data_IF_681235614164
#
_entry.id   IF_681235614164
#
_cell.length_a   1.000
_cell.length_b   1.000
_cell.length_c   1.000
_cell.angle_alpha   90.00
_cell.angle_beta   90.00
_cell.angle_gamma   90.00
#
_symmetry.space_group_name_H-M   'P 1'
#
loop_
_entity.id
_entity.type
_entity.pdbx_description
1 polymer ?
#
# COMPACT_ATOMS: atom_id res chain seq x y z
N UNK A 1 -34.31 -11.10 90.13
CA UNK A 1 -34.99 -12.53 89.51
C UNK A 1 -34.41 -12.54 88.61
N UNK A 2 -34.01 -13.24 88.11
CA UNK A 2 -33.03 -14.00 86.81
C UNK A 2 -33.46 -14.65 85.85
N UNK A 3 -34.22 -14.50 84.98
CA UNK A 3 -34.76 -15.16 84.05
C UNK A 3 -33.43 -15.69 82.91
N UNK A 4 -32.61 -16.84 82.27
CA UNK A 4 -31.91 -17.52 81.69
C UNK A 4 -33.16 -17.81 80.22
N UNK A 5 -31.97 -17.01 79.30
CA UNK A 5 -32.82 -17.75 78.12
C UNK A 5 -32.08 -19.35 77.25
N UNK A 6 -32.17 -19.86 76.70
CA UNK A 6 -31.39 -20.43 76.09
C UNK A 6 -31.04 -20.43 74.48
N UNK A 7 -29.74 -20.51 74.17
CA UNK A 7 -29.64 -20.52 72.85
C UNK A 7 -29.81 -22.02 72.20
N UNK A 8 -31.13 -21.60 71.59
CA UNK A 8 -30.84 -23.02 70.31
C UNK A 8 -30.04 -23.17 69.22
N UNK A 9 -28.87 -23.87 69.16
CA UNK A 9 -28.22 -24.33 67.55
C UNK A 9 -28.61 -24.91 66.89
N UNK A 10 -28.92 -24.26 65.32
CA UNK A 10 -29.60 -24.71 64.81
C UNK A 10 -28.25 -24.86 63.46
N UNK A 11 -28.44 -26.12 63.12
CA UNK A 11 -27.58 -27.10 62.10
C UNK A 11 -26.64 -27.01 60.76
N UNK A 12 -26.34 -26.07 60.28
CA UNK A 12 -25.91 -25.77 59.16
C UNK A 12 -25.85 -27.63 58.10
N UNK A 13 -26.51 -27.74 57.47
CA UNK A 13 -26.42 -28.61 56.06
C UNK A 13 -24.62 -28.76 55.26
N UNK A 14 -24.65 -30.17 55.44
CA UNK A 14 -23.45 -30.51 54.43
C UNK A 14 -23.05 -29.39 53.60
N UNK A 15 -22.01 -28.93 53.05
CA UNK A 15 -21.41 -28.41 52.04
C UNK A 15 -21.17 -29.29 50.84
N UNK A 16 -21.92 -29.60 49.81
CA UNK A 16 -21.42 -30.30 48.47
C UNK A 16 -20.29 -30.14 47.95
N UNK A 17 -19.16 -31.05 47.90
CA UNK A 17 -17.99 -31.00 47.27
C UNK A 17 -18.41 -30.97 45.95
N UNK A 18 -17.35 -30.05 45.14
CA UNK A 18 -17.36 -29.58 44.19
C UNK A 18 -16.99 -30.69 42.99
N UNK A 19 -17.60 -30.81 42.16
CA UNK A 19 -17.54 -32.16 41.38
C UNK A 19 -16.38 -31.82 40.30
N UNK A 20 -15.25 -32.56 40.52
CA UNK A 20 -14.19 -32.65 39.70
C UNK A 20 -14.29 -32.03 38.01
N UNK A 21 -13.77 -31.22 37.50
CA UNK A 21 -14.18 -30.57 36.21
C UNK A 21 -13.28 -31.91 35.07
N UNK A 22 -14.48 -32.24 34.66
CA UNK A 22 -13.81 -33.44 32.96
C UNK A 22 -12.90 -32.35 32.63
N UNK A 23 -11.57 -33.21 32.05
CA UNK A 23 -10.56 -32.44 31.69
C UNK A 23 -10.98 -31.97 30.28
N UNK A 24 -10.82 -31.21 28.87
CA UNK A 24 -11.55 -31.15 28.26
C UNK A 24 -10.60 -31.30 27.18
N UNK A 25 -10.31 -32.28 26.29
CA UNK A 25 -9.53 -32.43 25.28
C UNK A 25 -8.57 -31.72 25.02
N UNK A 26 -7.36 -31.07 24.92
CA UNK A 26 -6.23 -29.89 23.84
C UNK A 26 -6.60 -30.35 22.67
N UNK A 27 -6.82 -30.09 22.09
CA UNK A 27 -6.66 -30.23 20.52
C UNK A 27 -5.06 -29.91 20.77
N UNK A 28 -4.17 -31.13 19.63
CA UNK A 28 -3.00 -31.13 19.45
C UNK A 28 -3.14 -29.45 18.42
N UNK A 29 -2.11 -28.65 19.09
CA UNK A 29 -1.84 -26.98 18.34
C UNK A 29 -1.04 -28.13 17.09
N UNK A 30 -1.44 -27.74 15.84
CA UNK A 30 -1.23 -27.76 14.65
C UNK A 30 0.46 -28.01 14.65
N UNK A 31 1.76 -28.75 14.76
CA UNK A 31 2.74 -28.72 14.44
C UNK A 31 2.84 -27.62 13.34
N UNK A 32 3.26 -26.69 14.17
CA UNK A 32 4.02 -25.77 13.32
C UNK A 32 5.53 -26.55 12.24
N UNK A 33 4.87 -26.32 11.08
CA UNK A 33 5.98 -26.58 10.19
C UNK A 33 7.75 -26.06 10.54
N UNK A 34 8.36 -27.06 10.16
CA UNK A 34 9.64 -26.48 10.96
C UNK A 34 9.99 -24.94 9.70
N UNK A 35 10.94 -24.30 10.17
CA UNK A 35 10.60 -23.04 9.14
C UNK A 35 11.46 -22.87 7.59
N UNK A 36 12.39 -24.09 7.83
CA UNK A 36 13.06 -24.51 6.73
C UNK A 36 12.14 -24.86 5.45
N UNK A 37 10.81 -25.61 5.80
CA UNK A 37 9.68 -25.92 5.17
C UNK A 37 9.41 -25.07 5.03
N UNK A 38 9.30 -24.28 5.29
CA UNK A 38 8.26 -22.93 5.26
C UNK A 38 8.85 -22.20 4.11
N UNK A 39 9.83 -21.94 4.11
CA UNK A 39 11.37 -21.28 3.28
C UNK A 39 11.10 -21.65 2.23
N UNK A 40 11.55 -22.98 1.86
CA UNK A 40 11.53 -23.80 0.86
C UNK A 40 10.33 -23.85 -0.02
N UNK A 41 8.78 -24.09 0.62
CA UNK A 41 7.71 -23.81 0.24
C UNK A 41 7.54 -21.96 -0.52
N UNK A 42 8.34 -21.37 0.29
CA UNK A 42 7.97 -20.18 -0.35
C UNK A 42 9.05 -19.77 -1.51
N UNK A 43 10.27 -20.83 -1.39
CA UNK A 43 11.19 -20.15 -2.73
C UNK A 43 10.67 -20.94 -3.81
N UNK A 44 9.46 -22.05 -3.68
CA UNK A 44 8.86 -22.47 -4.56
C UNK A 44 7.71 -22.08 -5.06
N UNK A 45 6.75 -21.62 -4.63
CA UNK A 45 5.43 -20.52 -5.12
C UNK A 45 5.95 -19.61 -5.61
N UNK A 46 7.00 -18.56 -5.08
CA UNK A 46 7.37 -17.05 -5.67
C UNK A 46 8.34 -17.62 -6.98
N UNK A 47 9.16 -18.26 -6.98
CA UNK A 47 9.23 -18.98 -8.34
C UNK A 47 8.60 -19.22 -9.30
N UNK A 48 7.89 -20.11 -9.21
CA UNK A 48 6.94 -20.50 -9.84
C UNK A 48 6.00 -19.58 -10.50
N UNK A 49 5.56 -18.62 -10.00
CA UNK A 49 4.78 -17.39 -9.52
C UNK A 49 5.23 -16.15 -10.86
N UNK A 50 6.37 -16.09 -10.36
CA UNK A 50 7.42 -15.03 -10.83
C UNK A 50 7.84 -15.74 -12.30
N UNK A 51 7.81 -16.78 -12.69
CA UNK A 51 8.27 -17.76 -14.05
C UNK A 51 7.07 -17.40 -14.77
N UNK A 52 5.51 -17.90 -14.08
CA UNK A 52 4.28 -17.94 -15.05
C UNK A 52 4.28 -17.01 -15.34
N UNK A 53 4.10 -15.71 -14.74
CA UNK A 53 3.65 -14.46 -15.06
C UNK A 53 5.08 -13.68 -15.90
N UNK A 54 6.06 -13.90 -16.31
CA UNK A 54 7.00 -13.43 -17.03
C UNK A 54 8.17 -12.48 -16.44
N UNK A 55 7.85 -12.56 -14.87
CA UNK A 55 8.87 -11.75 -14.19
C UNK A 55 10.49 -11.72 -14.39
N UNK A 56 10.83 -10.52 -14.90
CA UNK A 56 12.21 -11.02 -15.14
C UNK A 56 13.36 -11.13 -13.72
N UNK A 57 13.03 -10.12 -12.61
CA UNK A 57 13.12 -10.33 -11.31
C UNK A 57 12.64 -9.94 -10.50
N UNK A 58 12.59 -10.63 -9.31
CA UNK A 58 11.67 -9.88 -7.72
C UNK A 58 12.22 -10.04 -6.91
N UNK A 59 11.96 -8.88 -5.75
CA UNK A 59 13.16 -9.17 -4.39
C UNK A 59 11.51 -8.87 -3.37
N UNK A 60 11.62 -9.82 -2.53
CA UNK A 60 10.67 -10.52 -1.55
C UNK A 60 11.01 -10.27 -0.12
N UNK A 61 10.41 -10.04 0.67
CA UNK A 61 10.44 -10.16 2.04
C UNK A 61 9.23 -9.90 3.09
N UNK A 62 9.15 -10.73 3.35
CA UNK A 62 7.83 -11.51 5.02
C UNK A 62 8.67 -11.96 6.21
N UNK A 63 8.06 -10.67 7.20
CA UNK A 63 8.67 -10.67 8.41
C UNK A 63 7.72 -10.88 9.15
N UNK A 64 7.29 -11.94 10.35
CA UNK A 64 6.07 -12.25 11.24
C UNK A 64 6.77 -12.49 12.55
N UNK A 65 6.47 -12.11 13.92
CA UNK A 65 7.05 -12.21 15.00
C UNK A 65 7.62 -13.89 15.17
N UNK A 66 8.07 -13.96 15.90
CA UNK A 66 8.56 -15.17 16.07
C UNK A 66 9.22 -16.38 15.32
N UNK A 67 8.89 -15.94 14.07
CA UNK A 67 9.81 -16.38 12.78
C UNK A 67 10.96 -15.74 12.54
N UNK A 68 12.04 -16.77 11.58
CA UNK A 68 13.45 -16.10 11.26
C UNK A 68 12.57 -15.20 9.75
N UNK A 69 13.57 -14.32 9.85
CA UNK A 69 12.84 -13.56 8.50
C UNK A 69 13.29 -13.94 6.96
N UNK A 70 12.31 -13.98 6.27
CA UNK A 70 12.82 -14.62 4.93
C UNK A 70 12.42 -13.29 3.55
N UNK A 71 14.03 -13.21 3.21
CA UNK A 71 14.00 -12.16 2.62
C UNK A 71 15.10 -12.38 1.64
N UNK A 72 14.32 -12.86 0.33
CA UNK A 72 15.53 -13.09 -0.83
C UNK A 72 15.21 -12.03 -2.48
N UNK A 73 16.00 -12.81 -3.17
CA UNK A 73 15.92 -12.34 -4.57
C UNK A 73 16.13 -13.49 -5.66
N UNK A 74 15.34 -13.07 -6.74
CA UNK A 74 15.19 -14.25 -7.37
C UNK A 74 14.99 -13.47 -8.91
N UNK A 75 15.67 -13.84 -10.17
CA UNK A 75 15.85 -13.40 -11.53
C UNK A 75 16.84 -12.61 -11.84
N UNK A 76 16.69 -11.82 -12.52
CA UNK A 76 17.60 -10.70 -13.18
C UNK A 76 17.19 -9.60 -12.68
N UNK A 77 18.43 -8.35 -12.21
CA UNK A 77 17.90 -7.05 -12.36
C UNK A 77 18.35 -6.26 -13.54
N UNK A 78 18.48 -6.99 -14.22
CA UNK A 78 19.13 -6.30 -15.82
C UNK A 78 19.16 -7.80 -16.95
N UNK A 79 18.47 -7.89 -18.03
CA UNK A 79 18.42 -8.80 -18.96
C UNK A 79 19.28 -8.73 -19.84
N UNK A 80 20.02 -7.73 -20.31
CA UNK A 80 21.29 -7.80 -21.26
C UNK A 80 22.42 -8.52 -20.46
N UNK A 81 22.66 -7.95 -19.50
CA UNK A 81 24.02 -8.64 -18.87
C UNK A 81 23.58 -9.77 -17.98
N UNK A 82 22.64 -9.95 -17.92
CA UNK A 82 22.71 -11.00 -16.62
C UNK A 82 22.44 -10.90 -15.26
N UNK A 83 22.54 -9.42 -15.03
CA UNK A 83 22.81 -8.97 -13.85
C UNK A 83 22.24 -10.12 -12.97
N UNK A 84 22.19 -10.30 -11.68
CA UNK A 84 21.76 -11.04 -10.39
C UNK A 84 20.57 -10.04 -9.65
N UNK A 85 19.45 -10.03 -9.89
CA UNK A 85 18.57 -9.40 -8.80
C UNK A 85 19.37 -9.53 -7.41
N UNK A 86 19.54 -8.72 -6.44
CA UNK A 86 20.07 -8.48 -4.75
C UNK A 86 18.61 -7.39 -4.32
N UNK A 87 18.76 -7.78 -3.14
CA UNK A 87 17.87 -7.12 -1.74
C UNK A 87 17.88 -6.07 -1.80
N UNK A 88 19.20 -5.49 -1.50
CA UNK A 88 19.56 -3.80 -1.72
C UNK A 88 19.61 -3.29 -3.05
N UNK A 89 19.07 -3.27 -3.88
CA UNK A 89 18.67 -2.68 -4.99
C UNK A 89 17.42 -1.49 -4.95
N UNK A 90 17.45 -0.32 -5.63
CA UNK A 90 16.59 0.52 -5.56
C UNK A 90 15.41 0.20 -6.61
N UNK A 91 14.47 0.51 -5.87
CA UNK A 91 12.99 0.73 -7.24
C UNK A 91 12.30 1.30 -7.09
N UNK A 92 11.94 2.21 -8.07
CA UNK A 92 10.57 2.89 -8.15
C UNK A 92 9.57 1.94 -7.68
N UNK A 93 8.37 2.52 -6.94
CA UNK A 93 7.10 2.20 -5.87
C UNK A 93 5.98 2.56 -6.16
N UNK A 94 5.59 3.06 -7.58
CA UNK A 94 4.56 3.37 -8.03
C UNK A 94 3.49 4.08 -6.94
N UNK A 95 2.42 3.60 -7.39
CA UNK A 95 1.09 4.34 -6.02
C UNK A 95 1.52 4.17 -4.56
N UNK A 96 2.67 3.66 -4.13
CA UNK A 96 2.53 3.13 -2.78
C UNK A 96 3.08 5.00 -2.72
N UNK A 97 3.67 5.73 -3.15
CA UNK A 97 3.94 7.37 -3.44
C UNK A 97 2.64 7.76 -2.69
N UNK A 98 1.30 7.30 -3.05
CA UNK A 98 0.36 7.55 -2.10
C UNK A 98 -0.03 7.74 -0.91
N UNK A 99 0.63 7.08 -0.43
CA UNK A 99 0.43 6.48 1.34
C UNK A 99 1.93 7.50 1.84
N UNK A 100 2.32 8.45 1.18
CA UNK A 100 3.48 9.20 1.79
C UNK A 100 3.06 10.31 1.47
N UNK A 101 2.16 10.77 0.61
CA UNK A 101 1.73 11.99 0.27
C UNK A 101 0.57 12.08 0.94
N UNK A 102 -0.22 11.18 0.91
CA UNK A 102 -1.33 11.63 2.11
C UNK A 102 -1.05 11.25 3.21
N UNK A 103 0.16 10.80 4.13
CA UNK A 103 0.23 11.09 5.30
C UNK A 103 1.48 12.34 5.75
N UNK A 104 1.52 13.06 4.54
CA UNK A 104 2.00 14.52 4.88
C UNK A 104 0.89 15.22 5.23
N UNK A 105 -0.21 15.23 4.11
CA UNK A 105 -1.90 15.77 3.97
C UNK A 105 -2.11 15.47 5.43
N UNK A 106 -2.17 14.28 6.17
CA UNK A 106 -3.23 14.21 7.44
C UNK A 106 -1.80 14.48 8.37
N UNK A 107 -0.79 14.80 8.13
CA UNK A 107 0.21 15.49 9.35
C UNK A 107 -0.19 17.08 9.78
N UNK A 108 -0.61 17.76 8.36
CA UNK A 108 -1.50 19.52 8.60
C UNK A 108 -2.61 19.06 9.04
N UNK A 109 -3.16 18.17 8.61
CA UNK A 109 -4.88 18.12 9.30
C UNK A 109 -4.31 18.07 11.07
N UNK A 110 -3.67 16.83 11.64
CA UNK A 110 -3.11 16.80 12.79
C UNK A 110 -2.52 17.93 13.43
N UNK A 111 -2.15 19.27 12.44
CA UNK A 111 -2.13 20.65 13.07
C UNK A 111 -3.17 21.65 13.04
N UNK A 112 -3.93 21.22 12.58
CA UNK A 112 -5.02 22.52 12.33
C UNK A 112 -4.62 22.84 11.38
N UNK A 113 -3.83 22.60 10.30
CA UNK A 113 -3.57 23.61 9.07
C UNK A 113 -4.28 23.33 8.28
N UNK A 114 -5.02 22.37 7.58
CA UNK A 114 -6.45 21.83 7.03
C UNK A 114 -7.18 21.32 7.36
N UNK A 115 -8.41 20.84 7.21
CA UNK A 115 -9.49 20.11 7.69
C UNK A 115 -10.07 19.08 6.48
N UNK A 116 -10.14 17.70 6.92
CA UNK A 116 -11.05 16.79 5.69
C UNK A 116 -11.29 16.88 4.76
N UNK A 117 -12.24 17.99 5.50
CA UNK A 117 -13.54 18.20 4.92
C UNK A 117 -13.81 19.73 4.69
N UNK A 118 -12.86 20.40 3.88
CA UNK A 118 -12.39 20.94 3.41
C UNK A 118 -12.60 21.09 1.95
N UNK A 119 -13.15 22.11 1.08
CA UNK A 119 -13.72 22.09 -0.29
C UNK A 119 -11.95 22.10 -0.83
N UNK A 120 -11.88 21.19 -2.01
CA UNK A 120 -10.43 21.29 -2.89
C UNK A 120 -10.50 23.11 -3.60
N UNK A 121 -11.41 23.34 -4.10
CA UNK A 121 -11.81 25.09 -4.18
C UNK A 121 -10.89 26.18 -3.27
N UNK A 122 -10.49 25.36 -2.26
CA UNK A 122 -9.98 26.42 -0.93
C UNK A 122 -8.44 26.56 -0.84
N UNK A 123 -8.08 25.38 -2.22
CA UNK A 123 -6.59 25.48 -2.20
C UNK A 123 -5.56 25.13 -3.80
N UNK A 124 -6.70 24.89 -4.76
CA UNK A 124 -6.55 24.67 -5.49
C UNK A 124 -7.76 25.18 -6.89
N UNK A 125 -7.77 26.60 -7.44
CA UNK A 125 -8.10 26.97 -8.33
C UNK A 125 -8.67 26.24 -9.63
N UNK A 126 -9.56 25.96 -10.53
CA UNK A 126 -10.15 25.43 -11.82
C UNK A 126 -10.56 23.97 -11.29
N UNK A 127 -10.68 23.30 -10.41
CA UNK A 127 -11.19 22.28 -10.09
C UNK A 127 -12.47 21.82 -10.77
N UNK A 128 -13.17 21.13 -11.90
CA UNK A 128 -14.87 20.38 -11.51
C UNK A 128 -14.94 20.39 -10.49
N UNK A 129 -16.21 20.91 -10.45
CA UNK A 129 -17.20 20.90 -9.21
C UNK A 129 -16.30 21.10 -8.01
N UNK A 130 -15.11 21.89 -8.01
CA UNK A 130 -14.26 21.70 -6.51
C UNK A 130 -14.86 22.52 -5.47
N UNK A 131 -16.07 23.25 -5.21
CA UNK A 131 -16.49 23.87 -3.94
C UNK A 131 -17.44 22.27 -3.50
N UNK A 132 -17.51 21.20 -4.35
CA UNK A 132 -18.41 20.23 -3.55
C UNK A 132 -17.58 19.05 -3.02
N UNK A 133 -16.26 18.51 -3.57
CA UNK A 133 -14.97 18.01 -3.45
C UNK A 133 -14.48 17.82 -2.08
N UNK A 134 -14.67 17.29 -1.02
CA UNK A 134 -13.80 17.36 -0.21
C UNK A 134 -12.12 16.73 -0.16
N UNK A 135 -10.88 17.11 0.76
CA UNK A 135 -9.84 16.46 1.01
C UNK A 135 -10.04 15.16 1.11
N UNK A 136 -11.32 14.66 1.83
CA UNK A 136 -11.51 13.24 2.48
C UNK A 136 -12.09 12.47 0.89
N UNK A 137 -12.85 13.06 -0.02
CA UNK A 137 -13.19 12.62 -1.27
C UNK A 137 -12.10 12.35 -2.15
N UNK A 138 -10.76 13.30 -2.11
CA UNK A 138 -9.33 12.92 -2.88
C UNK A 138 -9.24 12.28 -2.48
N UNK A 139 -8.37 11.90 -0.70
CA UNK A 139 -7.99 10.84 -0.22
C UNK A 139 -8.13 9.05 -0.18
N UNK A 140 -9.51 9.51 0.32
CA UNK A 140 -10.61 7.98 -0.17
C UNK A 140 -11.14 7.76 -1.88
N UNK A 141 -10.67 8.09 -2.75
CA UNK A 141 -10.92 8.05 -4.42
C UNK A 141 -12.49 8.38 -4.51
N UNK A 142 -13.36 8.86 -3.49
CA UNK A 142 -14.64 9.36 -4.25
C UNK A 142 -14.92 10.70 -4.86
N UNK A 143 -13.69 11.28 -5.29
CA UNK A 143 -14.09 12.76 -5.93
C UNK A 143 -15.03 13.04 -7.04
N UNK A 144 -14.95 11.86 -7.84
CA UNK A 144 -15.75 11.63 -9.39
C UNK A 144 -14.94 12.25 -10.22
N UNK A 145 -13.75 12.64 -9.98
CA UNK A 145 -12.71 13.77 -11.44
C UNK A 145 -12.02 12.50 -11.88
N UNK A 146 -12.38 12.84 -13.29
CA UNK A 146 -11.35 11.91 -14.24
C UNK A 146 -9.98 11.82 -13.50
N UNK A 147 -9.44 10.26 -14.21
CA UNK A 147 -8.08 10.02 -13.87
C UNK A 147 -7.23 10.34 -14.95
N UNK A 148 -6.05 11.39 -15.12
CA UNK A 148 -5.77 11.94 -16.48
C UNK A 148 -5.05 11.00 -17.25
N UNK A 149 -4.82 9.60 -16.31
CA UNK A 149 -3.68 8.74 -16.61
C UNK A 149 -4.75 7.03 -17.27
N UNK A 150 -6.44 7.81 -17.63
CA UNK A 150 -6.37 6.99 -18.07
C UNK A 150 -7.22 7.61 -19.51
N UNK A 151 -6.56 8.74 -19.70
CA UNK A 151 -6.99 9.69 -21.34
C UNK A 151 -6.19 9.18 -22.34
N UNK A 152 -6.56 8.50 -23.54
CA UNK A 152 -5.94 7.93 -24.33
C UNK A 152 -4.86 8.87 -25.27
N UNK A 153 -4.97 9.93 -25.00
CA UNK A 153 -3.96 11.15 -25.20
C UNK A 153 -2.75 11.08 -24.58
N UNK A 154 -3.02 10.84 -23.54
CA UNK A 154 -1.53 10.92 -22.50
C UNK A 154 -1.18 9.47 -22.70
N UNK A 155 -1.87 8.40 -23.39
CA UNK A 155 -1.09 7.09 -22.90
C UNK A 155 -0.30 6.95 -24.14
N UNK A 156 -1.13 7.57 -25.19
CA UNK A 156 -0.05 7.64 -26.44
C UNK A 156 0.82 8.47 -26.11
N UNK A 157 1.05 9.59 -25.48
CA UNK A 157 2.18 10.61 -25.04
C UNK A 157 2.91 9.77 -24.06
N UNK A 158 2.95 8.59 -23.36
CA UNK A 158 3.13 8.44 -22.53
C UNK A 158 4.02 7.18 -22.80
N UNK A 159 3.86 6.58 -24.15
CA UNK A 159 4.13 5.52 -24.85
C UNK A 159 5.42 6.12 -26.19
N UNK A 160 5.12 6.93 -26.58
CA UNK A 160 5.72 7.55 -28.04
C UNK A 160 6.73 9.10 -27.11
N UNK A 161 6.82 9.32 -25.80
CA UNK A 161 7.69 10.54 -25.09
C UNK A 161 7.61 9.88 -23.96
N UNK A 162 8.52 9.06 -23.29
CA UNK A 162 8.74 8.15 -22.37
C UNK A 162 9.73 8.93 -21.40
N UNK A 163 10.52 9.95 -21.98
CA UNK A 163 11.54 11.03 -21.23
C UNK A 163 10.86 12.52 -20.91
N UNK A 164 9.68 12.60 -21.72
CA UNK A 164 8.84 13.47 -21.41
C UNK A 164 9.00 13.93 -19.56
N UNK A 165 9.74 15.27 -19.35
CA UNK A 165 8.90 16.16 -18.48
C UNK A 165 7.66 16.48 -18.12
N UNK A 166 6.67 15.92 -16.84
CA UNK A 166 5.60 16.57 -16.80
C UNK A 166 5.03 17.30 -16.00
N UNK A 167 4.39 18.73 -15.89
CA UNK A 167 4.04 19.58 -14.67
C UNK A 167 2.82 19.14 -14.09
N UNK A 168 2.48 19.26 -12.77
CA UNK A 168 1.57 18.83 -12.14
C UNK A 168 0.17 19.51 -12.54
N UNK A 169 -0.18 20.98 -13.27
CA UNK A 169 -0.72 21.42 -14.04
C UNK A 169 -1.34 20.99 -15.27
N UNK A 170 0.11 20.53 -15.94
CA UNK A 170 -0.35 19.75 -17.47
C UNK A 170 -1.22 18.52 -17.33
N UNK A 171 -1.05 17.61 -16.38
CA UNK A 171 -2.06 16.12 -15.62
C UNK A 171 -3.46 16.76 -15.32
N UNK A 172 -3.50 17.71 -14.62
CA UNK A 172 -4.79 18.52 -14.45
C UNK A 172 -5.53 18.99 -15.47
N UNK A 173 -4.80 19.33 -16.38
CA UNK A 173 -5.47 20.27 -17.55
C UNK A 173 -5.89 19.03 -18.77
N UNK A 174 -5.40 17.86 -18.54
CA UNK A 174 -5.72 17.00 -19.26
C UNK A 174 -6.92 15.96 -18.38
N UNK A 175 -7.17 15.85 -17.37
CA UNK A 175 -8.24 15.60 -16.21
C UNK A 175 -9.34 16.33 -16.62
N UNK A 176 -9.15 17.91 -16.34
CA UNK A 176 -10.29 18.83 -16.56
C UNK A 176 -10.93 19.00 -17.84
N UNK A 177 -10.50 18.40 -18.64
CA UNK A 177 -10.85 18.77 -20.13
C UNK A 177 -12.14 17.57 -20.26
N UNK A 178 -12.08 16.30 -19.01
CA UNK A 178 -13.56 15.64 -18.95
C UNK A 178 -14.25 16.07 -18.05
N UNK A 179 -15.39 15.15 -18.33
CA UNK A 179 -16.60 15.72 -16.85
C UNK A 179 -16.60 14.91 -16.39
N UNK A 180 -16.94 14.96 -15.06
CA UNK A 180 -16.72 14.28 -13.75
C UNK A 180 -17.98 12.75 -13.69
N UNK A 181 -17.19 11.88 -13.44
CA UNK A 181 -17.23 10.36 -13.78
C UNK A 181 -18.57 10.13 -13.05
N UNK A 182 -19.11 10.51 -11.73
CA UNK A 182 -20.31 10.47 -10.77
C UNK A 182 -20.52 12.01 -9.78
N UNK A 183 -21.25 11.94 -9.12
CA UNK A 183 -21.01 12.84 -8.05
C UNK A 183 -20.11 12.81 -7.26
N UNK A 184 -19.49 13.18 -6.15
CA UNK A 184 -18.28 13.46 -4.94
C UNK A 184 -19.03 12.84 -3.65
N UNK A 185 -18.14 11.36 -3.86
CA UNK A 185 -18.49 10.69 -2.20
C UNK A 185 -19.99 9.62 -2.59
N UNK A 186 -20.11 9.31 -3.82
CA UNK A 186 -20.80 8.68 -4.09
C UNK A 186 -20.60 6.91 -4.79
N UNK A 187 -19.72 7.35 -5.16
CA UNK A 187 -18.63 5.79 -5.83
C UNK A 187 -17.32 6.20 -5.47
N UNK A 188 -16.71 4.57 -5.67
CA UNK A 188 -15.30 4.75 -5.77
C UNK A 188 -14.89 4.55 -7.10
N UNK A 189 -13.84 5.56 -7.90
CA UNK A 189 -13.23 5.22 -8.61
C UNK A 189 -11.51 5.70 -8.84
N UNK A 190 -10.59 4.90 -8.49
CA UNK A 190 -8.84 4.89 -8.31
C UNK A 190 -9.00 6.16 -9.43
N UNK A 191 -8.36 7.38 -8.95
CA UNK A 191 -7.76 7.97 -9.77
C UNK A 191 -6.41 8.99 -9.19
N UNK A 192 -5.70 8.92 -10.20
CA UNK A 192 -4.06 9.53 -9.81
C UNK A 192 -4.39 10.66 -10.08
N UNK A 193 -5.35 11.92 -10.14
CA UNK A 193 -5.88 13.18 -10.24
C UNK A 193 -6.22 13.64 -9.35
N UNK A 194 -6.56 12.76 -8.03
CA UNK A 194 -7.19 12.78 -6.36
C UNK A 194 -5.75 13.49 -5.66
N UNK A 195 -4.38 12.24 -5.96
CA UNK A 195 -3.37 12.58 -5.46
C UNK A 195 -2.69 13.76 -5.74
N UNK A 196 -2.56 14.16 -7.21
CA UNK A 196 -1.58 15.41 -7.55
C UNK A 196 -2.32 16.66 -6.87
N UNK A 197 -3.79 16.42 -6.96
CA UNK A 197 -4.19 17.64 -6.28
C UNK A 197 -3.77 17.96 -4.68
N UNK A 198 -3.90 16.35 -4.17
CA UNK A 198 -3.61 16.60 -2.65
C UNK A 198 -1.73 17.34 -2.30
N UNK A 199 -1.38 16.38 -3.40
CA UNK A 199 0.53 17.17 -3.35
C UNK A 199 0.01 18.79 -3.51
N UNK A 200 -0.85 18.83 -4.34
CA UNK A 200 -0.56 20.38 -4.59
C UNK A 200 -1.42 21.12 -3.47
N UNK A 201 -2.05 20.65 -2.83
CA UNK A 201 -2.48 21.37 -1.25
C UNK A 201 -1.51 21.28 -0.11
N UNK A 202 -0.95 20.15 -0.20
CA UNK A 202 0.26 20.08 0.95
C UNK A 202 1.64 21.63 0.32
N UNK A 203 1.77 21.82 -0.77
CA UNK A 203 2.56 22.72 -1.44
C UNK A 203 2.20 24.00 -1.20
N UNK A 204 0.88 24.31 -1.23
CA UNK A 204 0.44 25.10 -0.88
C UNK A 204 0.31 25.75 0.65
N UNK A 205 -0.25 24.97 0.86
CA UNK A 205 -0.01 24.93 3.04
C UNK A 205 1.35 25.61 3.44
N UNK A 206 1.99 24.33 3.14
CA UNK A 206 3.58 24.31 3.59
C UNK A 206 4.15 25.50 2.42
N UNK A 207 3.78 25.86 1.82
CA UNK A 207 4.91 26.71 0.86
C UNK A 207 6.54 26.31 0.15
N UNK A 208 6.56 24.57 0.32
CA UNK A 208 7.56 24.27 0.38
C UNK A 208 7.04 23.27 -0.70
N UNK A 209 8.42 22.70 -1.70
CA UNK A 209 8.03 21.20 -3.01
C UNK A 209 7.48 20.08 -1.86
N UNK A 210 7.00 19.50 -2.36
CA UNK A 210 6.41 18.03 -2.01
C UNK A 210 7.25 17.16 -1.61
N UNK A 211 8.50 17.20 -2.33
CA UNK A 211 9.91 16.04 -1.88
C UNK A 211 10.03 17.03 -0.77
N UNK A 212 10.06 17.98 -0.63
CA UNK A 212 11.18 18.58 1.11
C UNK A 212 9.83 18.17 2.18
N UNK A 213 9.21 18.64 2.09
CA UNK A 213 7.61 17.99 3.17
C UNK A 213 7.62 16.56 3.42
N UNK A 214 7.83 15.79 2.52
CA UNK A 214 7.54 14.19 2.56
C UNK A 214 9.17 14.01 3.56
N UNK A 215 10.34 14.28 2.86
CA UNK A 215 11.72 14.22 3.59
C UNK A 215 11.45 14.49 4.73
N UNK A 216 11.46 15.57 4.98
CA UNK A 216 11.16 16.20 6.32
C UNK A 216 10.15 15.94 7.45
N UNK A 217 9.07 15.32 7.32
CA UNK A 217 7.84 14.69 7.65
C UNK A 217 7.80 13.50 7.53
N UNK A 218 8.39 12.80 7.10
CA UNK A 218 8.06 11.50 6.43
C UNK A 218 9.52 10.58 6.41
N UNK A 219 10.13 10.77 5.88
CA UNK A 219 11.17 9.93 5.59
C UNK A 219 12.13 10.16 5.89
N UNK A 220 12.68 10.98 6.44
CA UNK A 220 13.68 11.10 7.61
C UNK A 220 13.56 10.88 9.25
N UNK A 221 12.30 11.80 9.49
CA UNK A 221 11.91 10.84 10.96
C UNK A 221 11.62 9.64 11.27
N UNK A 222 11.58 8.32 9.92
CA UNK A 222 11.11 7.04 9.99
C UNK A 222 12.03 6.29 9.72
N UNK A 223 13.73 7.32 9.31
CA UNK A 223 14.92 6.49 9.32
C UNK A 223 14.59 5.52 7.61
N UNK A 224 13.66 6.59 6.89
CA UNK A 224 13.99 5.80 5.48
C UNK A 224 15.28 6.46 4.44
N UNK A 225 16.25 6.17 4.65
CA UNK A 225 17.18 6.68 3.73
C UNK A 225 17.28 6.31 2.52
N UNK A 226 16.47 5.60 1.94
CA UNK A 226 16.74 4.79 0.58
C UNK A 226 15.46 5.56 -0.33
N UNK A 227 14.56 6.57 0.69
CA UNK A 227 12.98 6.73 0.19
C UNK A 227 12.87 8.24 -0.41
N UNK A 228 12.71 8.28 -1.08
CA UNK A 228 12.52 9.82 -2.00
C UNK A 228 11.65 9.84 -3.16
N UNK A 229 11.37 11.53 -3.23
CA UNK A 229 10.40 11.92 -4.26
C UNK A 229 11.38 12.59 -5.55
N UNK A 230 11.98 12.47 -6.12
CA UNK A 230 12.89 12.13 -7.67
C UNK A 230 12.01 13.85 -8.24
N UNK A 231 13.24 14.26 -8.47
CA UNK A 231 12.40 15.85 -9.22
C UNK A 231 12.66 15.44 -10.88
N UNK A 232 12.91 14.81 -11.63
CA UNK A 232 13.05 13.99 -12.65
C UNK A 232 12.94 12.68 -12.72
N UNK A 233 14.15 12.29 -13.59
CA UNK A 233 14.19 11.04 -13.93
C UNK A 233 15.28 10.33 -13.33
N UNK A 234 15.55 10.62 -11.94
CA UNK A 234 17.31 10.60 -11.60
C UNK A 234 16.30 9.02 -10.53
N UNK A 235 17.55 8.55 -10.58
CA UNK A 235 16.97 6.62 -10.58
C UNK A 235 19.05 6.97 -9.35
N UNK A 236 19.28 6.61 -8.42
CA UNK A 236 19.87 6.16 -7.53
C UNK A 236 20.81 4.66 -7.74
N UNK A 237 21.85 4.33 -8.32
CA UNK A 237 22.38 3.05 -7.81
C UNK A 237 22.98 2.70 -6.46
N UNK A 238 22.92 1.45 -6.08
CA UNK A 238 22.52 0.37 -6.89
C UNK A 238 21.11 0.24 -7.52
N UNK A 239 20.58 0.23 -8.73
CA UNK A 239 18.98 -0.31 -8.92
C UNK A 239 18.92 -1.20 -10.05
N UNK A 240 17.76 -1.43 -10.15
CA UNK A 240 17.36 -2.85 -10.97
C UNK A 240 16.88 -1.81 -12.15
N UNK A 241 17.15 -2.26 -13.44
CA UNK A 241 16.72 -2.02 -15.01
C UNK A 241 15.04 -2.96 -14.93
N UNK A 242 14.42 -1.56 -15.29
CA UNK A 242 12.85 -2.36 -15.47
C UNK A 242 12.14 -2.17 -16.83
N UNK A 243 11.27 -3.29 -16.95
CA UNK A 243 10.78 -3.80 -17.93
C UNK A 243 8.83 -3.81 -18.48
N UNK A 244 8.90 -2.90 -19.42
CA UNK A 244 7.44 -2.18 -19.94
C UNK A 244 7.21 -2.98 -21.36
N UNK A 245 6.01 -2.98 -21.59
CA UNK A 245 4.70 -3.14 -22.98
C UNK A 245 4.59 -1.54 -23.18
N UNK A 246 4.53 -0.78 -22.63
CA UNK A 246 4.47 0.73 -22.98
C UNK A 246 4.98 1.35 -23.71
N UNK A 247 4.78 0.90 -24.96
CA UNK A 247 5.67 1.43 -26.20
C UNK A 247 4.44 1.46 -27.29
N UNK A 248 5.45 2.02 -28.53
CA UNK A 248 3.94 2.43 -29.69
C UNK A 248 3.69 1.01 -30.03
N UNK A 249 4.46 0.00 -30.02
CA UNK A 249 3.95 -1.12 -30.55
C UNK A 249 4.02 -2.18 -29.61
N UNK A 250 3.74 -1.76 -28.46
CA UNK A 250 3.91 -2.58 -27.70
C UNK A 250 4.73 -4.08 -27.35
N UNK A 251 6.00 -3.52 -27.93
CA UNK A 251 7.53 -4.66 -27.38
C UNK A 251 7.95 -4.11 -26.15
N UNK A 252 8.44 -5.47 -25.96
CA UNK A 252 8.80 -5.02 -24.49
C UNK A 252 10.17 -4.09 -24.31
N UNK A 253 10.20 -3.22 -23.77
CA UNK A 253 11.68 -1.90 -23.62
C UNK A 253 11.79 -2.00 -22.59
N UNK A 254 13.30 -1.80 -22.56
CA UNK A 254 13.65 -1.05 -20.90
C UNK A 254 13.05 0.35 -20.55
N UNK A 255 12.67 0.47 -19.61
CA UNK A 255 11.91 1.95 -18.98
C UNK A 255 12.66 2.09 -17.83
N UNK A 256 13.71 2.02 -17.35
CA UNK A 256 15.12 2.42 -16.16
C UNK A 256 15.04 4.00 -16.60
N UNK A 257 15.30 4.82 -17.71
CA UNK A 257 15.35 5.61 -17.84
C UNK A 257 13.88 6.70 -17.88
N UNK A 258 13.09 6.06 -18.28
CA UNK A 258 11.67 6.65 -18.10
C UNK A 258 11.75 8.06 -17.35
N UNK A 259 10.78 9.20 -17.37
CA UNK A 259 10.74 9.92 -17.02
C UNK A 259 9.16 9.87 -15.62
N UNK A 260 9.41 9.58 -14.51
CA UNK A 260 8.32 9.18 -13.54
C UNK A 260 7.27 10.07 -12.98
N UNK A 261 7.95 11.82 -13.65
CA UNK A 261 7.02 12.89 -13.17
C UNK A 261 5.61 12.68 -13.75
N UNK A 262 5.40 12.14 -14.35
CA UNK A 262 3.56 12.10 -14.63
C UNK A 262 3.40 11.39 -13.32
N UNK A 263 4.12 10.76 -12.73
CA UNK A 263 2.97 10.02 -11.52
C UNK A 263 3.05 10.99 -10.19
N UNK A 264 4.26 12.34 -10.01
CA UNK A 264 4.36 12.99 -9.04
C UNK A 264 3.98 12.40 -7.94
N UNK A 265 3.16 12.81 -7.43
CA UNK A 265 2.83 12.93 -6.10
C UNK A 265 1.24 11.44 -6.19
N UNK A 266 1.72 11.23 -6.75
CA UNK A 266 0.99 9.72 -7.26
C UNK A 266 1.53 8.50 -7.02
N UNK A 267 2.57 8.11 -8.04
CA UNK A 267 3.64 7.54 -8.65
C UNK A 267 4.76 7.70 -8.51
N UNK A 268 5.57 8.21 -8.24
CA UNK A 268 7.11 8.65 -8.76
C UNK A 268 8.69 8.36 -7.94
N UNK A 269 8.06 8.08 -6.75
CA UNK A 269 8.61 7.30 -5.44
C UNK A 269 9.67 6.55 -5.87
N UNK A 270 10.59 6.50 -4.94
CA UNK A 270 11.75 5.22 -4.96
C UNK A 270 12.52 5.03 -3.82
N UNK A 271 12.37 3.48 -3.81
CA UNK A 271 12.39 3.10 -2.38
C UNK A 271 13.72 1.67 -2.32
N UNK A 272 13.73 1.15 -1.25
CA UNK A 272 14.05 -0.14 -1.08
C UNK A 272 13.59 -1.11 -0.78
N UNK A 273 13.95 -2.36 -0.25
CA UNK A 273 12.98 -3.54 0.40
C UNK A 273 13.02 -3.00 2.08
N UNK A 274 14.05 -2.45 2.44
CA UNK A 274 14.52 -2.26 4.03
C UNK A 274 13.71 -0.84 4.80
N UNK A 275 13.76 -0.33 3.83
CA UNK A 275 12.55 1.18 3.96
C UNK A 275 10.94 0.37 3.87
N UNK A 276 10.92 0.09 3.01
CA UNK A 276 9.21 -0.22 2.20
C UNK A 276 9.02 -1.46 3.78
N UNK A 277 9.66 -2.12 4.03
CA UNK A 277 9.23 -2.67 5.26
C UNK A 277 9.07 -2.09 6.51
N UNK A 278 9.70 -1.16 6.89
CA UNK A 278 9.77 0.18 8.11
C UNK A 278 8.38 1.04 7.77
N UNK A 279 8.39 1.20 6.72
CA UNK A 279 7.29 2.07 6.37
C UNK A 279 5.57 1.07 5.92
N UNK A 280 6.15 -0.34 5.55
CA UNK A 280 4.51 -0.93 5.75
C UNK A 280 3.53 -0.66 7.22
N UNK A 281 4.76 -1.27 8.23
CA UNK A 281 4.43 -1.15 9.80
C UNK A 281 3.92 0.37 10.21
N UNK A 282 4.83 1.66 9.55
CA UNK A 282 4.69 2.69 9.78
C UNK A 282 3.18 3.14 9.78
N UNK A 283 2.71 2.93 8.34
CA UNK A 283 1.57 3.39 7.92
C UNK A 283 0.49 2.97 8.21
N UNK A 284 0.48 1.59 8.66
CA UNK A 284 -0.96 0.55 9.32
C UNK A 284 -0.67 1.27 10.62
N UNK A 285 0.18 1.33 11.39
CA UNK A 285 -0.30 1.45 12.58
C UNK A 285 0.01 2.75 12.93
N UNK A 286 0.34 4.23 12.38
CA UNK A 286 0.40 5.57 12.18
C UNK A 286 1.23 5.93 13.00
N UNK A 287 2.48 5.20 13.30
CA UNK A 287 3.42 6.15 13.98
C UNK A 287 4.00 7.54 13.73
N UNK A 288 3.50 7.85 12.60
CA UNK A 288 3.45 9.92 12.65
C UNK A 288 1.83 9.95 12.60
N UNK A 289 1.26 10.30 13.00
CA UNK A 289 -0.31 10.38 12.83
C UNK A 289 -0.59 10.62 14.62
N UNK A 290 -1.37 11.24 15.02
CA UNK A 290 -2.31 11.30 16.23
C UNK A 290 -3.22 10.09 15.93
N UNK A 291 -3.53 9.18 17.07
CA UNK A 291 -4.55 7.94 17.16
C UNK A 291 -5.55 8.58 16.52
N UNK A 292 -6.50 9.59 16.32
CA UNK A 292 -7.81 10.03 15.88
C UNK A 292 -7.55 10.50 14.26
N UNK A 293 -6.50 10.69 13.96
CA UNK A 293 -6.28 11.02 12.03
C UNK A 293 -5.76 9.37 11.75
N UNK A 294 -5.34 8.81 12.58
CA UNK A 294 -5.37 7.55 12.19
C UNK A 294 -6.36 6.34 12.24
N UNK A 295 -6.77 6.67 12.95
CA UNK A 295 -8.11 5.74 12.82
C UNK A 295 -9.18 6.52 11.36
N UNK A 296 -9.04 7.94 11.39
CA UNK A 296 -10.10 8.70 9.90
C UNK A 296 -9.09 7.99 8.67
N UNK A 297 -7.87 7.82 8.73
CA UNK A 297 -7.54 6.98 7.34
C UNK A 297 -7.74 5.40 7.20
N UNK A 298 -8.07 5.25 8.39
CA UNK A 298 -8.38 3.49 8.20
C UNK A 298 -10.10 3.35 8.81
N UNK A 299 -10.86 4.23 8.16
CA UNK A 299 -12.11 4.40 8.16
C UNK A 299 -12.45 4.17 6.83
N UNK A 300 -11.94 2.80 6.28
CA UNK A 300 -11.81 2.50 4.43
C UNK A 300 -13.41 1.99 4.32
N UNK A 301 -13.56 2.64 2.88
CA UNK A 301 -15.22 2.39 2.14
C UNK A 301 -14.79 1.07 1.47
N UNK A 302 -15.86 0.30 1.06
CA UNK A 302 -15.61 -0.97 0.04
C UNK A 302 -15.11 -0.42 -1.10
N UNK A 303 -14.23 -1.13 -1.88
CA UNK A 303 -13.90 -0.68 -3.39
C UNK A 303 -15.20 -1.12 -4.18
N UNK A 304 -16.37 -2.31 -4.03
CA UNK A 304 -16.46 -2.74 -4.74
C UNK A 304 -16.18 -4.41 -4.98
N UNK A 305 -14.89 -4.40 -4.74
CA UNK A 305 -14.11 -5.96 -4.86
C UNK A 305 -14.25 -6.78 -4.26
N UNK A 306 -14.85 -7.82 -3.84
CA UNK A 306 -14.46 -8.68 -2.39
C UNK A 306 -13.53 -8.27 -1.62
N UNK A 307 -13.58 -8.22 -0.07
CA UNK A 307 -12.12 -8.51 0.37
C UNK A 307 -11.33 -7.28 0.65
N UNK A 308 -11.93 -6.04 -0.42
CA UNK A 308 -11.27 -4.85 -0.28
C UNK A 308 -12.02 -3.65 -0.06
N UNK A 309 -11.43 -2.48 0.66
CA UNK A 309 -11.57 -1.62 1.05
C UNK A 309 -10.35 -0.59 0.60
N UNK A 310 -11.11 0.43 0.48
CA UNK A 310 -9.75 2.45 0.40
C UNK A 310 -10.11 3.16 1.45
N UNK A 311 -8.91 3.19 2.69
CA UNK A 311 -9.04 4.57 2.83
C UNK A 311 -8.67 5.96 2.53
N UNK A 312 -8.01 6.90 3.36
CA UNK A 312 -7.85 7.77 3.34
C UNK A 312 -6.06 7.58 2.74
N UNK A 313 -5.89 7.20 1.30
CA UNK A 313 -4.63 7.07 0.17
C UNK A 313 -3.85 5.39 1.52
N UNK A 314 -4.84 4.86 1.18
CA UNK A 314 -4.37 3.38 1.69
C UNK A 314 -5.56 2.11 0.95
N UNK A 315 -4.67 1.07 0.78
CA UNK A 315 -5.73 0.19 0.69
C UNK A 315 -5.91 -0.61 1.94
N UNK A 316 -7.26 -1.45 1.98
CA UNK A 316 -7.09 -2.61 3.20
C UNK A 316 -7.31 -4.20 2.42
N UNK A 317 -6.73 -4.99 1.56
CA UNK A 317 -7.40 -6.20 1.08
C UNK A 317 -7.15 -7.53 2.18
N UNK A 318 -8.60 -7.61 2.44
CA UNK A 318 -8.00 -9.09 3.39
C UNK A 318 -7.43 -9.02 4.52
N UNK A 319 -8.01 -8.18 5.09
CA UNK A 319 -7.10 -7.24 6.32
C UNK A 319 -5.46 -6.85 6.07
N UNK A 320 -4.97 -6.83 5.45
CA UNK A 320 -3.47 -6.47 5.29
C UNK A 320 -3.90 -4.82 4.29
N UNK A 321 -3.17 -4.17 5.20
CA UNK A 321 -3.04 -2.95 5.08
C UNK A 321 -2.06 -2.49 4.21
N UNK A 322 -2.05 -1.46 3.23
CA UNK A 322 -0.76 -0.96 2.71
C UNK A 322 -1.12 -0.44 1.27
N UNK A 323 -0.28 -0.71 0.31
CA UNK A 323 -0.73 -0.52 -1.09
C UNK A 323 0.07 -1.25 -2.27
N UNK A 324 -0.15 -1.21 -3.28
CA UNK A 324 0.45 -1.78 -4.60
C UNK A 324 0.95 -0.45 -5.48
N UNK A 325 1.97 -1.07 -5.89
CA UNK A 325 2.24 0.49 -6.93
C UNK A 325 2.75 -0.27 -8.52
N UNK A 326 2.58 0.49 -8.99
CA UNK A 326 2.74 -0.31 -10.75
C UNK A 326 2.94 1.35 -11.59
N UNK A 327 4.29 1.52 -12.39
CA UNK A 327 4.39 2.34 -13.53
C UNK A 327 5.36 1.74 -14.25
N UNK A 328 5.82 2.41 -15.78
CA UNK A 328 6.33 1.89 -16.71
C UNK A 328 7.94 0.87 -15.89
N UNK A 329 8.09 -0.07 -16.16
CA UNK A 329 9.10 -1.10 -15.32
C UNK A 329 8.90 -1.03 -14.43
N UNK A 330 8.28 -1.32 -13.67
CA UNK A 330 8.31 -1.35 -12.00
C UNK A 330 6.80 -1.88 -11.50
N UNK A 331 6.82 -3.16 -10.60
CA UNK A 331 5.33 -3.02 -9.77
C UNK A 331 6.21 -3.08 -8.31
N UNK A 332 5.31 -2.41 -7.42
CA UNK A 332 5.77 -3.20 -6.10
C UNK A 332 4.13 -3.59 -5.26
N UNK A 333 4.34 -3.86 -4.04
CA UNK A 333 3.53 -4.14 -2.97
C UNK A 333 4.37 -4.42 -1.55
N UNK A 334 3.38 -2.85 -0.95
CA UNK A 334 4.44 -3.36 0.27
C UNK A 334 2.54 -2.89 1.44
N UNK A 335 2.70 -4.46 2.36
CA UNK A 335 1.17 -4.52 2.89
C UNK A 335 1.99 -4.97 4.39
N UNK A 336 1.11 -4.28 5.52
CA UNK A 336 0.94 -4.94 6.78
C UNK A 336 -0.14 -6.05 7.27
N UNK A 337 -0.38 -6.97 8.11
CA UNK A 337 -1.36 -7.22 8.71
C UNK A 337 -1.28 -7.33 10.19
N UNK A 338 -2.11 -6.47 10.30
CA UNK A 338 -2.10 -5.99 11.75
C UNK A 338 -2.24 -7.46 13.10
N UNK A 339 -3.65 -8.26 12.81
CA UNK A 339 -3.69 -9.63 13.63
C UNK A 339 -2.75 -10.26 13.51
N UNK A 340 -1.74 -10.63 13.32
CA UNK A 340 -0.18 -11.54 12.94
C UNK A 340 0.96 -10.23 13.04
N UNK A 341 0.90 -8.97 13.31
CA UNK A 341 1.98 -7.91 13.07
C UNK A 341 3.06 -8.69 12.05
N UNK A 342 2.81 -9.11 11.21
CA UNK A 342 2.98 -9.96 9.93
C UNK A 342 3.35 -8.52 8.71
N UNK A 343 4.83 -8.55 8.32
CA UNK A 343 5.01 -7.17 6.93
C UNK A 343 5.06 -8.33 5.69
N UNK A 344 4.54 -7.78 4.49
CA UNK A 344 5.23 -7.97 3.28
C UNK A 344 5.55 -7.43 2.44
N UNK A 345 6.32 -7.22 1.75
CA UNK A 345 7.23 -6.61 0.63
C UNK A 345 7.46 -7.49 -0.55
N UNK A 346 6.75 -6.80 -1.80
CA UNK A 346 7.04 -7.43 -2.75
C UNK A 346 7.67 -6.51 -3.95
N UNK A 347 9.00 -6.55 -4.27
CA UNK A 347 9.14 -5.32 -5.45
C UNK A 347 9.54 -6.16 -6.78
N UNK A 348 9.18 -5.87 -8.17
CA UNK A 348 9.61 -6.51 -9.40
C UNK A 348 9.85 -5.33 -10.47
N UNK A 349 10.82 -5.96 -11.13
CA UNK A 349 11.50 -4.95 -11.94
C UNK A 349 10.30 -5.27 -13.62
N UNK A 350 9.20 -5.52 -13.51
CA UNK A 350 8.09 -5.27 -14.83
C UNK A 350 6.84 -4.56 -14.06
N UNK A 351 6.12 -4.37 -15.46
CA UNK A 351 5.01 -4.07 -14.89
C UNK A 351 3.42 -4.58 -15.85
N UNK A 352 3.87 -5.31 -17.03
CA UNK A 352 3.79 -6.05 -17.84
C UNK A 352 2.40 -7.02 -17.24
N UNK A 353 1.11 -6.76 -17.23
CA UNK A 353 0.14 -7.83 -16.83
C UNK A 353 0.28 -9.70 -17.14
N UNK A 354 0.30 -10.55 -16.45
CA UNK A 354 0.11 -11.65 -16.94
C UNK A 354 -1.57 -12.41 -16.81
N UNK A 355 -1.66 -12.52 -18.06
CA UNK A 355 -3.32 -12.85 -18.05
C UNK A 355 -4.40 -11.62 -17.39
N UNK A 356 -4.14 -10.69 -17.21
CA UNK A 356 -5.08 -9.39 -16.83
C UNK A 356 -4.55 -8.82 -15.80
N UNK A 357 -3.78 -9.82 -15.04
CA UNK A 357 -3.83 -9.44 -13.53
C UNK A 357 -2.40 -8.67 -13.54
N UNK A 358 -2.32 -8.02 -12.23
CA UNK A 358 -0.96 -7.72 -11.78
C UNK A 358 0.61 -9.01 -11.17
N UNK A 359 1.54 -8.84 -11.61
CA UNK A 359 2.41 -9.83 -11.12
C UNK A 359 2.24 -9.83 -9.64
N UNK A 360 2.45 -8.18 -9.19
CA UNK A 360 2.53 -8.21 -7.69
C UNK A 360 1.28 -9.07 -6.81
N UNK A 361 0.17 -8.51 -7.28
CA UNK A 361 -0.95 -9.55 -6.85
C UNK A 361 -0.92 -10.71 -7.11
N UNK A 362 -0.97 -11.45 -7.68
CA UNK A 362 -0.07 -13.06 -7.86
C UNK A 362 0.76 -13.53 -7.21
N UNK A 363 2.20 -12.78 -7.16
CA UNK A 363 3.11 -13.35 -5.90
C UNK A 363 2.45 -12.89 -4.63
N UNK A 364 1.80 -11.98 -3.96
CA UNK A 364 1.11 -11.81 -3.06
C UNK A 364 0.02 -12.62 -2.42
N UNK A 365 -0.89 -13.18 -3.13
CA UNK A 365 -1.54 -14.51 -3.58
C UNK A 365 -0.66 -15.79 -2.96
N UNK A 366 0.05 -15.60 -3.86
CA UNK A 366 1.02 -16.99 -3.74
C UNK A 366 1.84 -17.04 -2.24
N UNK A 367 2.28 -15.63 -1.94
CA UNK A 367 3.33 -15.68 -0.69
C UNK A 367 2.01 -15.74 0.62
N UNK A 368 0.92 -15.31 0.80
CA UNK A 368 0.15 -15.14 1.88
C UNK A 368 -0.80 -16.66 1.75
N UNK A 369 -1.03 -17.37 0.70
CA UNK A 369 -1.65 -18.58 1.18
C UNK A 369 -0.72 -19.42 1.63
N UNK A 370 1.00 -19.67 2.01
CA UNK A 370 1.97 -19.73 2.71
C UNK A 370 1.73 -19.65 4.02
N UNK A 371 2.22 -18.16 4.37
CA UNK A 371 2.00 -17.35 5.31
C UNK A 371 0.74 -16.86 6.64
N UNK A 372 -0.19 -16.93 5.67
CA UNK A 372 -1.41 -16.65 6.55
C UNK A 372 -2.39 -16.88 5.28
N UNK A 373 -2.90 -18.30 5.52
CA UNK A 373 -3.94 -18.95 4.92
C UNK A 373 -5.19 -18.30 4.97
N UNK A 374 -5.25 -17.77 6.49
CA UNK A 374 -6.64 -17.32 6.70
C UNK A 374 -6.86 -16.17 6.10
N UNK A 375 -5.88 -14.83 5.64
CA UNK A 375 -5.90 -13.53 5.05
C UNK A 375 -4.82 -13.49 3.65
N UNK A 376 -5.89 -14.34 2.44
CA UNK A 376 -5.07 -14.55 1.32
C UNK A 376 -5.09 -13.04 0.79
N UNK A 377 -4.22 -12.43 0.18
CA UNK A 377 -4.25 -11.21 -0.25
C UNK A 377 -4.77 -11.20 -1.61
N UNK A 378 -5.64 -10.55 -2.18
CA UNK A 378 -5.89 -10.77 -3.94
C UNK A 378 -6.93 -11.45 -3.71
N UNK A 379 -7.44 -12.35 -2.95
CA UNK A 379 -8.89 -13.53 -3.22
C UNK A 379 -9.99 -12.81 -3.56
N UNK A 380 -10.11 -13.79 -5.21
CA UNK A 380 -10.94 -13.61 -5.85
C UNK A 380 -12.61 -14.07 -5.20
N UNK A 381 -12.01 -15.92 -4.34
CA UNK A 381 -12.49 -16.69 -4.27
C UNK A 381 -14.00 -16.50 -3.44
N UNK A 382 -14.43 -15.00 -2.76
CA UNK A 382 -15.81 -14.58 -1.79
C UNK A 382 -16.74 -14.51 -3.22
N UNK A 383 -16.47 -14.78 -4.42
CA UNK A 383 -17.76 -14.83 -4.98
C UNK A 383 -18.52 -15.77 -5.55
N UNK A 384 -18.63 -16.48 -4.51
CA UNK A 384 -19.31 -17.72 -4.32
C UNK A 384 -20.89 -17.48 -3.94
#
# INVERSE_FOLDING_TARGET
>A
MTTISACLAAALPPIAAPAAAVPVPRQPAAASQPWEATAAELDRVIQQAATDAGVPGVIVGVWKPGQPRYVRAFGVADTCDCAPMRTDLNMRIGSETKTFTVTALLQLVDRGEVGLDDPISAYVDGVPDGEHITLRQLADMRSGLFAYSKDTGFQHLLATEPHRQWSPSELLDIAFEHPNQFPPGTQFDYSNTNTVLLGLVVEKVTHRPLRDVIRDLITRPSGLDHTFLPEAAEFPLPHAHGYTDVTPDGTVADATDFNPSWGWAAGAMISDLDDMRSWAENVATGGLLTPKTQAERLDAQPTGAPGDAYGLGIDINHGWIGHAGSLPGYQSLTVYLPAQKATMVILLNTDIPSNGENPSTLLGRAITQVVSPGNVYGDASDQA
#
